data_IF_759442677515
#
_entry.id   IF_759442677515
#
_cell.length_a   1.000
_cell.length_b   1.000
_cell.length_c   1.000
_cell.angle_alpha   90.00
_cell.angle_beta   90.00
_cell.angle_gamma   90.00
#
_symmetry.space_group_name_H-M   'P 1'
#
loop_
_entity.id
_entity.type
_entity.pdbx_description
1 polymer ?
#
# COMPACT_ATOMS: atom_id res chain seq x y z
N UNK A 1 6.30 7.06 6.05
CA UNK A 1 5.47 7.55 5.16
C UNK A 1 4.39 8.60 4.89
N UNK A 2 4.29 9.36 3.54
CA UNK A 2 3.23 10.64 3.39
C UNK A 2 2.52 9.88 2.43
N UNK A 3 1.04 10.26 2.04
CA UNK A 3 0.58 9.94 0.72
C UNK A 3 -0.06 12.13 0.30
N UNK A 4 0.26 12.28 -0.70
CA UNK A 4 0.18 13.77 -1.11
C UNK A 4 -0.92 13.44 -2.07
N UNK A 5 -2.45 13.38 -1.19
CA UNK A 5 -3.81 13.58 -1.82
C UNK A 5 -3.24 14.06 -3.67
N UNK A 6 -3.88 13.79 -4.74
CA UNK A 6 -3.95 14.62 -5.52
C UNK A 6 -5.66 14.40 -6.18
N UNK A 7 -6.34 13.41 -6.18
CA UNK A 7 -7.81 13.65 -6.24
C UNK A 7 -8.32 12.80 -5.29
N UNK A 8 -10.01 13.28 -5.15
CA UNK A 8 -10.66 12.56 -4.52
C UNK A 8 -11.91 12.02 -4.90
N UNK A 9 -12.19 10.72 -5.15
CA UNK A 9 -13.66 10.32 -5.67
C UNK A 9 -14.48 9.55 -4.66
N UNK A 10 -16.02 9.75 -4.63
CA UNK A 10 -16.88 9.29 -4.19
C UNK A 10 -17.62 8.33 -4.73
N UNK A 11 -18.32 7.07 -4.21
CA UNK A 11 -19.05 6.20 -4.79
C UNK A 11 -20.32 6.81 -5.07
N UNK A 12 -21.61 6.01 -5.72
CA UNK A 12 -22.49 6.41 -6.35
C UNK A 12 -23.65 6.23 -4.48
N UNK A 13 -23.26 5.94 -3.74
CA UNK A 13 -24.45 5.60 -2.70
C UNK A 13 -23.62 6.35 -1.24
N UNK A 14 -22.30 7.37 -1.83
CA UNK A 14 -21.76 8.07 -0.31
C UNK A 14 -21.16 7.40 0.74
N UNK A 15 -20.91 6.84 0.27
CA UNK A 15 -20.35 4.93 1.55
C UNK A 15 -18.74 5.30 1.45
N UNK A 16 -18.26 5.34 0.23
CA UNK A 16 -17.24 5.06 -0.09
C UNK A 16 -15.98 5.96 -0.57
N UNK A 17 -15.08 6.32 -0.54
CA UNK A 17 -14.05 7.20 -1.11
C UNK A 17 -13.08 6.57 -1.88
N UNK A 18 -12.17 6.87 -2.96
CA UNK A 18 -11.18 6.54 -3.87
C UNK A 18 -10.43 7.37 -3.63
N UNK A 19 -9.24 7.70 -3.15
CA UNK A 19 -7.74 8.65 -2.86
C UNK A 19 -7.03 8.01 -4.32
N UNK A 20 -6.89 8.63 -4.94
CA UNK A 20 -5.64 8.91 -6.02
C UNK A 20 -4.34 9.76 -5.23
N UNK A 21 -3.36 8.91 -4.71
CA UNK A 21 -2.78 9.82 -4.42
C UNK A 21 -1.01 9.56 -4.77
N UNK A 22 0.11 10.26 -4.76
CA UNK A 22 1.09 10.47 -4.73
C UNK A 22 1.93 9.63 -3.66
N UNK A 23 2.27 8.46 -3.43
CA UNK A 23 3.56 8.22 -2.00
C UNK A 23 4.91 8.43 -2.19
N UNK A 24 4.98 9.03 -1.15
CA UNK A 24 6.09 9.58 -1.36
C UNK A 24 7.24 8.37 0.03
N UNK A 25 8.07 8.13 -0.17
CA UNK A 25 8.80 7.17 -0.33
C UNK A 25 8.02 5.92 -0.77
N UNK A 26 9.11 5.02 -0.76
CA UNK A 26 9.19 3.62 -1.67
C UNK A 26 7.98 3.04 -1.62
N UNK A 27 7.01 3.09 -0.28
CA UNK A 27 6.16 2.20 -0.09
C UNK A 27 4.77 2.37 0.70
N UNK A 28 3.86 2.06 1.07
CA UNK A 28 2.44 2.42 1.63
C UNK A 28 2.55 1.23 2.82
N UNK A 29 3.14 0.34 2.92
CA UNK A 29 3.26 -1.11 4.14
C UNK A 29 4.48 -1.07 4.83
N UNK A 30 4.07 -1.10 5.75
CA UNK A 30 5.11 -1.02 7.27
C UNK A 30 6.05 -2.19 6.89
N UNK A 31 5.51 -3.72 6.29
CA UNK A 31 6.17 -5.01 5.93
C UNK A 31 7.24 -4.62 4.81
N UNK A 32 7.35 -3.25 4.12
CA UNK A 32 8.35 -3.50 3.12
C UNK A 32 7.98 -3.29 1.63
N UNK A 33 6.57 -3.41 1.41
CA UNK A 33 5.90 -3.55 0.05
C UNK A 33 5.45 -2.28 -0.31
N UNK A 34 5.31 -1.99 -1.86
CA UNK A 34 4.63 -0.78 -2.15
C UNK A 34 2.91 -0.61 -1.74
N UNK A 35 2.64 -1.60 -1.64
CA UNK A 35 1.10 -1.64 -1.53
C UNK A 35 0.66 -2.52 -0.24
N UNK A 36 -0.26 -2.96 0.32
CA UNK A 36 -0.76 -3.60 1.59
C UNK A 36 -0.94 -4.82 0.82
N UNK A 37 -1.47 -4.66 -0.57
CA UNK A 37 -2.18 -6.04 -0.92
C UNK A 37 -0.88 -6.62 -1.62
N UNK A 38 0.06 -7.08 -1.61
CA UNK A 38 1.24 -7.72 -1.70
C UNK A 38 0.81 -9.34 -2.23
N UNK A 39 -0.21 -9.88 -1.27
CA UNK A 39 -0.58 -10.90 -1.24
C UNK A 39 -2.07 -11.23 -2.59
N UNK A 40 -1.62 -12.21 -3.15
CA UNK A 40 -2.56 -12.57 -3.95
C UNK A 40 -3.49 -14.26 -4.07
N UNK A 41 -4.96 -14.19 -3.72
CA UNK A 41 -5.58 -15.58 -3.21
C UNK A 41 -5.87 -16.47 -4.56
N UNK A 42 -5.23 -17.81 -4.75
CA UNK A 42 -5.64 -18.59 -5.90
C UNK A 42 -5.19 -20.40 -5.71
N UNK A 43 -6.40 -20.31 -4.95
CA UNK A 43 -6.38 -21.89 -4.28
C UNK A 43 -5.10 -21.62 -2.78
N UNK A 44 -4.55 -20.62 -2.82
CA UNK A 44 -3.24 -20.67 -1.85
C UNK A 44 -3.35 -19.15 -1.41
N UNK A 45 -2.57 -18.95 -0.74
CA UNK A 45 -2.24 -17.12 -0.30
C UNK A 45 -0.49 -17.18 -0.26
N UNK A 46 -0.59 -16.56 -2.15
CA UNK A 46 1.41 -16.30 -2.42
C UNK A 46 1.06 -14.68 -2.21
N UNK A 47 2.63 -14.34 -1.85
CA UNK A 47 2.91 -13.09 -1.77
C UNK A 47 3.70 -13.05 -3.51
N UNK A 48 3.10 -11.82 -4.08
CA UNK A 48 2.81 -11.37 -5.38
C UNK A 48 3.80 -10.19 -5.83
N UNK A 49 4.33 -9.26 -4.71
CA UNK A 49 5.42 -8.43 -5.36
C UNK A 49 6.65 -8.86 -4.07
N UNK A 50 7.51 -7.82 -4.69
CA UNK A 50 9.28 -7.55 -3.80
C UNK A 50 9.07 -6.58 -3.02
N UNK A 51 9.93 -6.46 -2.00
CA UNK A 51 10.21 -5.37 -0.88
C UNK A 51 10.79 -4.59 -1.41
N UNK A 52 9.95 -3.20 -1.50
CA UNK A 52 11.20 -1.96 -2.17
C UNK A 52 12.03 -1.42 -1.04
N UNK A 53 11.69 -1.93 0.40
CA UNK A 53 12.42 -1.36 1.49
C UNK A 53 12.49 -2.64 2.62
N UNK A 54 13.79 -2.61 3.19
CA UNK A 54 13.42 -3.91 4.41
C UNK A 54 13.55 -2.68 5.72
N UNK A 55 12.46 -3.79 6.20
CA UNK A 55 12.05 -3.13 7.83
C UNK A 55 12.59 -3.03 8.70
N UNK A 56 13.77 -4.31 8.89
CA UNK A 56 14.53 -4.43 9.95
C UNK A 56 15.77 -3.30 10.15
N UNK A 57 15.78 -3.09 9.21
CA UNK A 57 16.56 -1.74 8.76
C UNK A 57 16.37 -0.86 9.10
N UNK A 58 14.51 -0.38 9.30
CA UNK A 58 14.43 0.86 9.41
C UNK A 58 13.71 1.37 10.72
N UNK A 59 13.24 -0.22 11.43
CA UNK A 59 12.31 -0.46 12.52
C UNK A 59 13.14 -0.94 13.57
N UNK A 60 14.37 -1.15 13.47
CA UNK A 60 15.60 -1.57 14.50
C UNK A 60 14.87 -2.00 15.85
N UNK A 61 13.91 -2.83 16.09
CA UNK A 61 13.22 -3.97 16.72
C UNK A 61 15.11 -3.82 17.88
#
# INVERSE_FOLDING_TARGET
NVQIVKEVFVDCDDDTVLLKVEQVGNAACHKGYSSCFFRKVNGDVKIIEEKVFDPEKVYKK
#
